data_IF_191212793246
#
_entry.id   IF_191212793246
#
_cell.length_a   1.000
_cell.length_b   1.000
_cell.length_c   1.000
_cell.angle_alpha   90.00
_cell.angle_beta   90.00
_cell.angle_gamma   90.00
#
_symmetry.space_group_name_H-M   'P 1'
#
loop_
_entity.id
_entity.type
_entity.pdbx_description
1 polymer ?
#
# COMPACT_ATOMS: atom_id res chain seq x y z
N UNK A 1 -23.24 44.58 6.64
CA UNK A 1 -24.40 44.13 6.12
C UNK A 1 -24.39 42.84 6.07
N UNK A 2 -25.28 42.30 6.58
CA UNK A 2 -25.06 40.74 6.19
C UNK A 2 -26.35 40.34 5.49
N UNK A 3 -25.55 39.65 4.13
CA UNK A 3 -26.37 39.13 3.35
C UNK A 3 -27.20 38.11 3.72
N UNK A 4 -28.69 38.05 4.04
CA UNK A 4 -29.64 37.27 4.57
C UNK A 4 -29.81 36.25 3.18
N UNK A 5 -29.65 34.85 3.40
CA UNK A 5 -29.90 33.79 2.55
C UNK A 5 -31.16 33.63 2.28
N UNK A 6 -31.88 33.77 1.05
CA UNK A 6 -32.97 33.71 0.86
C UNK A 6 -33.45 32.21 0.97
N UNK A 7 -34.31 32.15 1.33
CA UNK A 7 -35.37 31.21 1.35
C UNK A 7 -35.10 30.05 0.07
N UNK A 8 -35.46 30.98 -1.13
CA UNK A 8 -34.96 30.08 -2.01
C UNK A 8 -33.69 29.44 -2.59
N UNK A 9 -33.10 29.89 -2.18
CA UNK A 9 -31.53 29.66 -2.08
C UNK A 9 -31.06 28.74 -1.13
N UNK A 10 -32.20 28.40 -0.09
CA UNK A 10 -31.88 27.17 0.85
C UNK A 10 -32.22 26.18 0.28
N UNK A 11 -33.72 26.59 -0.22
CA UNK A 11 -34.34 25.03 -1.10
C UNK A 11 -33.69 24.63 -2.37
N UNK A 12 -32.97 25.54 -3.00
CA UNK A 12 -32.29 24.67 -4.31
C UNK A 12 -31.11 24.14 -3.72
N UNK A 13 -30.35 24.37 -2.37
CA UNK A 13 -29.53 23.98 -1.67
C UNK A 13 -29.65 22.34 -1.41
N UNK A 14 -30.67 22.46 -0.68
CA UNK A 14 -31.50 21.01 -0.27
C UNK A 14 -32.18 20.29 -1.29
N UNK A 15 -32.73 20.54 -2.40
CA UNK A 15 -32.64 19.70 -3.79
C UNK A 15 -31.42 19.36 -4.23
N UNK A 16 -30.23 19.88 -4.26
CA UNK A 16 -29.20 19.61 -4.66
C UNK A 16 -28.72 18.62 -3.76
N UNK A 17 -29.08 18.68 -2.69
CA UNK A 17 -28.22 18.06 -1.97
C UNK A 17 -28.66 16.61 -1.85
N UNK A 18 -30.25 16.03 -1.90
CA UNK A 18 -30.69 15.27 -2.52
C UNK A 18 -30.88 14.24 -3.19
N UNK A 19 -30.66 15.43 -4.39
CA UNK A 19 -30.02 14.94 -5.74
C UNK A 19 -29.14 14.23 -5.79
N UNK A 20 -27.64 14.46 -5.26
CA UNK A 20 -26.25 14.09 -4.74
C UNK A 20 -26.37 12.87 -3.76
N UNK A 21 -27.38 12.68 -2.99
CA UNK A 21 -27.65 11.71 -2.03
C UNK A 21 -28.01 10.54 -2.55
N UNK A 22 -28.90 10.48 -3.61
CA UNK A 22 -29.30 10.02 -4.33
C UNK A 22 -28.60 9.08 -5.08
N UNK A 23 -27.99 10.31 -6.16
CA UNK A 23 -26.83 9.66 -7.14
C UNK A 23 -25.50 9.16 -6.33
N UNK A 24 -25.50 9.92 -5.12
CA UNK A 24 -24.25 8.21 -4.07
C UNK A 24 -25.01 7.17 -3.66
N UNK A 25 -26.55 7.08 -3.59
CA UNK A 25 -27.11 5.86 -2.91
C UNK A 25 -27.21 4.84 -4.11
N UNK A 26 -27.42 5.36 -5.58
CA UNK A 26 -27.57 4.45 -6.58
C UNK A 26 -25.75 4.26 -7.15
N UNK A 27 -24.86 4.82 -7.35
CA UNK A 27 -23.72 3.91 -6.96
C UNK A 27 -23.25 3.80 -5.95
N UNK A 28 -23.87 3.08 -5.02
CA UNK A 28 -23.29 2.17 -3.49
C UNK A 28 -23.76 0.64 -4.05
N UNK A 29 -25.35 1.02 -4.86
CA UNK A 29 -26.15 -0.81 -5.55
C UNK A 29 -24.60 -1.32 -6.84
N UNK A 30 -23.67 -0.30 -7.34
CA UNK A 30 -23.18 -0.82 -8.64
C UNK A 30 -21.70 -0.73 -7.90
N UNK A 31 -21.22 -2.08 -7.16
CA UNK A 31 -19.59 -2.44 -6.33
C UNK A 31 -18.94 -2.73 -7.49
N UNK A 32 -18.61 -2.09 -8.72
CA UNK A 32 -17.70 -2.51 -9.59
C UNK A 32 -16.86 -1.06 -10.35
N UNK A 33 -15.40 -0.83 -9.23
CA UNK A 33 -14.10 -0.48 -9.52
C UNK A 33 -14.44 1.35 -9.48
N UNK A 34 -14.55 1.85 -8.68
CA UNK A 34 -13.91 3.30 -8.47
C UNK A 34 -12.52 3.48 -8.82
N UNK A 35 -12.38 3.81 -10.01
CA UNK A 35 -11.05 4.00 -10.90
C UNK A 35 -10.06 5.86 -10.75
N UNK A 36 -9.47 5.74 -11.38
CA UNK A 36 -8.96 6.99 -11.53
C UNK A 36 -10.05 8.23 -11.78
N UNK A 37 -10.86 7.51 -12.87
CA UNK A 37 -12.10 8.19 -13.59
C UNK A 37 -12.90 8.47 -12.50
N UNK A 38 -13.10 7.77 -11.52
CA UNK A 38 -14.24 8.16 -10.41
C UNK A 38 -14.10 9.36 -9.41
N UNK A 39 -12.51 9.47 -9.55
CA UNK A 39 -12.11 10.91 -8.84
C UNK A 39 -11.98 12.16 -9.78
N UNK A 40 -12.49 12.51 -10.83
CA UNK A 40 -12.81 13.48 -11.77
C UNK A 40 -13.19 14.63 -11.27
N UNK A 41 -13.83 14.99 -10.42
CA UNK A 41 -14.52 15.75 -10.09
C UNK A 41 -13.98 16.55 -8.33
N UNK A 42 -13.85 17.33 -8.15
CA UNK A 42 -13.82 17.95 -6.72
C UNK A 42 -14.87 17.50 -5.82
N UNK A 43 -15.54 17.86 -5.69
CA UNK A 43 -16.46 16.80 -4.91
C UNK A 43 -16.60 15.65 -4.41
N UNK A 44 -16.09 14.55 -5.28
CA UNK A 44 -15.55 13.44 -4.93
C UNK A 44 -14.22 12.63 -4.56
N UNK A 45 -13.87 13.68 -4.86
CA UNK A 45 -12.20 13.78 -4.38
C UNK A 45 -12.66 14.06 -2.83
N UNK A 46 -13.31 15.11 -2.57
CA UNK A 46 -13.06 15.38 -0.89
C UNK A 46 -14.32 14.24 -0.35
N UNK A 47 -14.81 13.87 -1.16
CA UNK A 47 -15.83 12.68 -0.64
C UNK A 47 -15.25 11.79 -0.06
N UNK A 48 -14.39 11.04 -1.37
CA UNK A 48 -13.11 10.50 -1.07
C UNK A 48 -12.60 10.32 0.69
N UNK A 49 -11.71 12.09 0.49
CA UNK A 49 -10.96 11.89 1.77
C UNK A 49 -11.97 12.30 2.69
N UNK A 50 -12.85 11.99 2.89
CA UNK A 50 -13.61 12.49 4.04
C UNK A 50 -13.96 10.71 4.32
N UNK A 51 -14.36 9.56 3.39
CA UNK A 51 -14.64 8.23 3.87
C UNK A 51 -13.21 7.50 4.09
N UNK A 52 -11.84 8.03 4.15
CA UNK A 52 -10.82 7.67 4.84
C UNK A 52 -11.03 7.15 6.59
N UNK A 53 -10.30 6.44 6.28
CA UNK A 53 -9.97 6.62 7.94
C UNK A 53 -8.96 7.46 8.62
N UNK A 54 -9.62 7.93 10.01
CA UNK A 54 -8.74 9.02 10.36
C UNK A 54 -7.27 8.73 10.32
N UNK A 55 -6.57 7.61 10.47
CA UNK A 55 -5.26 7.18 10.26
C UNK A 55 -4.88 7.88 9.35
N UNK A 56 -5.58 7.42 7.78
CA UNK A 56 -5.14 7.51 6.48
C UNK A 56 -4.90 9.03 5.84
N UNK A 57 -6.18 9.97 6.86
CA UNK A 57 -6.25 11.39 6.82
C UNK A 57 -4.59 11.89 7.13
N UNK A 58 -4.51 11.48 8.46
CA UNK A 58 -3.42 12.09 9.06
C UNK A 58 -1.92 11.71 8.36
N UNK A 59 -1.93 10.20 7.87
CA UNK A 59 -0.65 9.97 7.16
C UNK A 59 -0.32 10.43 5.93
N UNK A 60 -1.12 10.92 5.08
CA UNK A 60 -0.82 11.63 4.00
C UNK A 60 -0.91 13.28 4.47
N UNK A 61 -1.57 14.12 5.40
CA UNK A 61 -1.05 15.45 5.66
C UNK A 61 0.33 15.15 6.08
N UNK A 62 0.41 14.35 7.05
CA UNK A 62 2.12 14.29 7.50
C UNK A 62 2.97 13.91 6.38
N UNK A 63 2.83 12.74 6.10
CA UNK A 63 3.85 11.80 5.11
C UNK A 63 3.94 12.22 4.00
N UNK A 64 2.61 13.50 3.70
CA UNK A 64 2.71 13.45 1.92
C UNK A 64 2.83 15.11 1.93
N UNK A 65 2.18 15.51 2.62
CA UNK A 65 1.83 17.36 2.20
C UNK A 65 2.33 17.77 3.83
N UNK A 66 3.06 16.97 4.12
CA UNK A 66 3.98 17.61 5.40
C UNK A 66 3.56 18.84 6.54
N UNK A 67 2.13 18.22 6.34
CA UNK A 67 1.88 19.07 7.35
C UNK A 67 1.72 18.56 8.89
N UNK A 68 1.57 19.67 9.92
CA UNK A 68 1.70 19.80 11.29
C UNK A 68 0.67 20.24 12.10
N UNK A 69 -0.40 20.16 11.53
CA UNK A 69 -1.79 20.78 11.59
C UNK A 69 -2.26 19.64 12.35
N UNK A 70 -3.40 20.42 12.92
CA UNK A 70 -4.54 18.97 13.97
C UNK A 70 -5.45 18.17 13.12
N UNK A 71 -5.97 19.24 12.60
CA UNK A 71 -6.76 19.05 11.25
C UNK A 71 -6.31 19.79 10.16
N UNK A 72 -5.56 19.19 9.30
CA UNK A 72 -5.76 18.89 7.87
C UNK A 72 -7.09 18.86 6.67
N UNK A 73 -6.77 20.16 6.21
CA UNK A 73 -7.72 19.94 4.73
C UNK A 73 -7.38 20.37 3.76
N UNK A 74 -7.12 19.90 2.90
CA UNK A 74 -6.46 19.37 1.62
C UNK A 74 -7.81 20.24 0.59
N UNK A 75 -6.26 21.30 -0.42
CA UNK A 75 -7.24 21.90 -1.44
C UNK A 75 -7.76 21.05 -2.27
N UNK A 76 -8.49 21.10 -3.34
CA UNK A 76 -8.88 19.97 -4.39
C UNK A 76 -7.42 20.05 -5.00
N UNK A 77 -6.82 20.34 -5.17
CA UNK A 77 -5.57 20.65 -6.06
C UNK A 77 -4.77 19.35 -5.09
N UNK A 78 -4.64 19.16 -4.25
CA UNK A 78 -3.90 18.24 -3.13
C UNK A 78 -4.57 17.20 -3.78
N UNK A 79 -5.77 17.46 -3.19
CA UNK A 79 -5.91 15.53 -3.72
C UNK A 79 -6.35 15.44 -5.16
N UNK A 80 -6.11 16.27 -5.91
CA UNK A 80 -6.30 15.87 -7.42
C UNK A 80 -4.91 14.99 -7.43
N UNK A 81 -3.60 15.77 -6.84
CA UNK A 81 -2.66 15.20 -6.41
C UNK A 81 -1.95 13.92 -5.62
N UNK A 82 -2.78 13.46 -4.76
CA UNK A 82 -2.67 12.08 -4.40
C UNK A 82 -3.15 11.21 -5.00
N UNK A 83 -3.87 11.51 -6.50
CA UNK A 83 -4.40 10.56 -7.57
C UNK A 83 -3.28 10.30 -8.80
N UNK A 84 -2.26 11.16 -8.49
CA UNK A 84 -0.84 11.32 -9.43
C UNK A 84 -0.03 10.68 -8.94
N UNK A 85 0.47 10.53 -7.56
CA UNK A 85 1.30 10.23 -6.99
C UNK A 85 2.01 8.57 -6.86
N UNK A 86 3.36 8.54 -7.72
CA UNK A 86 3.56 7.20 -8.24
C UNK A 86 4.65 6.89 -7.26
N UNK A 87 4.53 7.78 -6.09
CA UNK A 87 5.05 7.27 -5.18
C UNK A 87 4.50 7.08 -3.82
N UNK A 88 4.65 5.96 -2.63
CA UNK A 88 4.03 6.31 -0.87
C UNK A 88 4.93 5.98 -0.06
N UNK A 89 5.73 6.54 0.34
CA UNK A 89 6.84 6.25 1.44
C UNK A 89 5.73 6.66 3.13
N UNK A 90 5.40 5.88 3.63
CA UNK A 90 4.50 5.99 4.83
C UNK A 90 5.48 4.73 5.71
N UNK A 91 6.51 4.58 6.22
CA UNK A 91 6.75 3.88 7.00
C UNK A 91 7.08 4.63 8.50
N UNK A 92 6.75 3.55 9.39
CA UNK A 92 5.84 4.00 10.41
C UNK A 92 7.15 4.59 11.46
N UNK A 93 6.43 4.53 13.13
CA UNK A 93 7.71 5.15 13.87
C UNK A 93 8.35 4.00 14.92
N UNK A 94 7.86 2.98 13.97
CA UNK A 94 8.28 1.24 14.99
C UNK A 94 10.39 1.21 15.18
N UNK A 95 10.51 1.02 16.38
CA UNK A 95 12.01 0.75 17.02
C UNK A 95 13.07 -0.57 16.18
N UNK A 96 13.21 0.51 15.52
CA UNK A 96 14.31 -0.36 14.90
C UNK A 96 15.61 0.44 14.40
N UNK A 97 16.77 0.21 15.52
CA UNK A 97 18.01 0.57 15.30
C UNK A 97 18.61 0.89 14.32
N UNK A 98 18.92 -0.02 12.99
CA UNK A 98 19.15 0.08 11.82
C UNK A 98 18.23 0.49 10.94
N UNK A 99 17.37 1.57 10.61
CA UNK A 99 16.40 1.43 9.78
C UNK A 99 17.52 1.55 8.15
N UNK A 100 17.06 1.13 7.33
CA UNK A 100 17.41 1.54 6.16
C UNK A 100 16.86 2.65 5.37
N UNK A 101 15.74 3.18 6.12
CA UNK A 101 15.03 4.11 5.82
C UNK A 101 14.70 4.85 7.52
N UNK A 102 14.22 6.44 7.49
CA UNK A 102 13.67 6.74 8.51
C UNK A 102 12.43 7.06 8.09
N UNK A 103 11.53 6.99 9.57
CA UNK A 103 10.61 6.99 9.49
C UNK A 103 10.16 8.35 8.94
N UNK A 104 9.12 8.20 8.17
CA UNK A 104 8.29 8.87 7.77
C UNK A 104 6.73 9.84 8.45
N UNK A 105 6.08 9.08 9.16
CA UNK A 105 5.26 8.98 9.83
C UNK A 105 5.35 8.67 11.63
N UNK A 106 4.92 9.80 12.37
CA UNK A 106 5.65 9.73 13.95
C UNK A 106 4.23 8.55 14.96
N UNK A 107 3.63 7.43 13.68
CA UNK A 107 2.40 6.62 14.47
C UNK A 107 2.89 5.65 13.09
N UNK A 108 1.64 4.34 13.71
CA UNK A 108 2.01 3.09 12.75
C UNK A 108 0.42 2.96 12.03
N UNK A 109 0.78 2.52 10.99
CA UNK A 109 -0.42 2.39 10.03
C UNK A 109 -0.94 0.74 10.59
N UNK A 110 -2.34 0.39 10.26
CA UNK A 110 -2.42 -0.76 11.08
C UNK A 110 -3.11 -1.76 9.77
N UNK A 111 -3.22 -1.02 8.32
CA UNK A 111 -3.78 -1.52 6.76
C UNK A 111 -3.45 -0.88 5.58
N UNK A 112 -3.79 -1.27 4.73
CA UNK A 112 -3.66 -0.78 3.27
C UNK A 112 -4.82 -0.06 2.47
N UNK A 113 -5.75 0.47 3.52
CA UNK A 113 -7.33 0.40 3.03
C UNK A 113 -7.03 2.09 2.13
N UNK A 114 -6.15 3.08 2.63
CA UNK A 114 -6.09 4.54 1.92
C UNK A 114 -5.75 4.35 0.46
N UNK A 115 -4.90 3.02 0.12
CA UNK A 115 -3.89 2.98 -1.25
C UNK A 115 -4.86 2.34 -1.87
N UNK A 116 -6.04 2.13 -1.86
CA UNK A 116 -6.82 0.92 -2.42
C UNK A 116 -7.25 1.89 -4.42
N UNK A 117 -7.15 3.30 -4.20
CA UNK A 117 -7.89 4.21 -5.41
C UNK A 117 -6.80 4.63 -6.10
N UNK A 118 -5.15 4.64 -5.31
CA UNK A 118 -4.15 5.35 -5.95
C UNK A 118 -3.65 4.37 -7.01
N UNK A 119 -4.57 4.12 -8.30
CA UNK A 119 -3.67 3.73 -9.20
C UNK A 119 -2.42 3.85 -10.16
N UNK A 120 -2.14 5.07 -10.03
CA UNK A 120 -1.04 5.46 -10.55
C UNK A 120 0.36 5.08 -9.78
N UNK A 121 0.21 4.33 -8.45
CA UNK A 121 1.30 3.65 -7.61
C UNK A 121 2.35 3.55 -8.27
N UNK A 122 3.19 3.54 -8.57
CA UNK A 122 4.51 2.47 -9.01
C UNK A 122 6.10 2.07 -7.62
N UNK A 123 5.70 2.88 -6.69
CA UNK A 123 6.75 2.56 -5.42
C UNK A 123 5.44 2.32 -4.41
N UNK A 124 5.79 1.92 -3.28
CA UNK A 124 5.00 1.24 -2.03
C UNK A 124 6.48 1.26 -1.04
N UNK A 125 6.43 1.90 0.20
CA UNK A 125 7.02 1.91 1.39
C UNK A 125 6.48 1.90 2.63
N UNK A 126 6.19 0.96 3.38
CA UNK A 126 5.39 0.43 4.69
C UNK A 126 5.87 0.07 5.35
N UNK A 127 7.26 0.06 6.05
CA UNK A 127 7.81 -0.25 6.49
C UNK A 127 7.56 0.01 8.19
N UNK A 128 8.05 -1.05 8.68
CA UNK A 128 7.94 -0.54 10.50
C UNK A 128 6.50 0.11 11.13
N UNK A 129 5.78 -0.61 10.74
CA UNK A 129 4.02 -0.17 10.90
C UNK A 129 3.46 -1.24 11.75
N UNK A 130 4.09 -2.60 11.65
CA UNK A 130 3.79 -3.87 12.71
C UNK A 130 2.39 -4.47 12.65
N UNK A 131 1.70 -3.74 12.01
CA UNK A 131 0.22 -4.26 12.25
C UNK A 131 -0.79 -4.20 11.07
N UNK A 132 0.26 -4.26 9.51
CA UNK A 132 -0.46 -4.33 8.36
C UNK A 132 -0.33 -5.77 8.28
N UNK A 133 -1.52 -6.42 7.71
CA UNK A 133 -1.84 -7.84 7.51
C UNK A 133 -1.92 -7.83 6.01
N UNK A 134 -3.06 -7.82 5.53
CA UNK A 134 -3.64 -7.60 4.51
C UNK A 134 -3.16 -6.55 3.33
N UNK A 135 -2.61 -7.11 2.10
CA UNK A 135 -2.29 -6.81 1.58
C UNK A 135 -3.73 -6.51 -0.32
N UNK A 136 -4.45 -7.16 0.29
CA UNK A 136 -5.92 -6.81 -0.44
C UNK A 136 -6.22 -5.76 -1.02
N UNK A 137 -5.91 -4.10 -0.53
CA UNK A 137 -6.01 -3.08 -1.13
C UNK A 137 -5.28 -2.55 -2.15
N UNK A 138 -4.32 -3.67 -2.51
CA UNK A 138 -3.08 -3.75 -3.36
C UNK A 138 -3.31 -4.02 -5.00
N UNK A 139 -4.28 -5.15 -4.75
CA UNK A 139 -4.39 -5.87 -5.82
C UNK A 139 -4.81 -5.41 -6.97
N UNK A 140 -5.55 -4.19 -7.60
CA UNK A 140 -5.39 -3.34 -8.28
C UNK A 140 -4.37 -2.30 -8.71
N UNK A 141 -3.34 -2.43 -8.30
CA UNK A 141 -2.09 -1.97 -8.56
C UNK A 141 -1.65 -1.85 -9.54
N UNK A 142 -1.74 -2.69 -11.36
CA UNK A 142 -0.75 -3.11 -11.44
C UNK A 142 0.28 -2.19 -12.33
N UNK A 143 0.63 -1.06 -11.68
CA UNK A 143 1.55 -0.41 -11.93
C UNK A 143 2.46 -0.28 -10.88
N UNK A 144 2.47 -1.15 -9.89
CA UNK A 144 3.08 -1.53 -8.65
C UNK A 144 4.41 -2.13 -9.18
N UNK A 145 5.96 -1.34 -8.98
CA UNK A 145 7.42 -2.08 -9.55
C UNK A 145 7.93 -2.24 -8.60
N UNK A 146 7.61 -1.97 -7.21
CA UNK A 146 8.12 -2.00 -5.83
C UNK A 146 7.33 -1.74 -4.55
N UNK A 147 7.76 -2.84 -3.81
CA UNK A 147 6.89 -3.06 -2.94
C UNK A 147 7.89 -3.35 -1.49
N UNK A 148 7.64 -2.14 -0.09
CA UNK A 148 8.75 -2.48 0.92
C UNK A 148 7.67 -2.72 1.90
N UNK A 149 7.08 -3.93 2.61
CA UNK A 149 6.76 -3.59 3.55
C UNK A 149 6.81 -4.70 4.09
N UNK A 150 8.46 -4.18 4.96
CA UNK A 150 9.12 -5.19 6.09
C UNK A 150 8.04 -4.70 7.29
N UNK A 151 8.47 -5.72 8.85
CA UNK A 151 8.65 -5.11 9.66
C UNK A 151 6.85 -5.12 10.21
N UNK A 152 5.74 -6.19 9.52
CA UNK A 152 4.77 -5.95 9.80
C UNK A 152 4.32 -7.47 10.20
N UNK A 153 2.77 -7.68 9.93
CA UNK A 153 2.08 -9.17 10.37
C UNK A 153 1.71 -9.98 9.04
N UNK A 154 2.07 -9.78 7.51
CA UNK A 154 1.93 -9.79 6.66
C UNK A 154 1.88 -11.84 6.52
N UNK A 155 0.91 -12.49 6.13
CA UNK A 155 1.02 -13.82 6.20
C UNK A 155 0.77 -14.23 4.74
N UNK A 156 -0.30 -13.55 4.04
CA UNK A 156 -0.90 -14.16 2.75
C UNK A 156 -0.04 -13.07 1.69
N UNK A 157 0.32 -13.79 0.89
CA UNK A 157 0.59 -13.34 -0.71
C UNK A 157 0.24 -13.10 -1.56
N UNK A 158 -0.94 -13.88 -1.82
CA UNK A 158 -1.92 -14.25 -3.02
C UNK A 158 -2.59 -12.77 -3.38
N UNK A 159 -2.35 -11.53 -2.83
CA UNK A 159 -3.44 -10.33 -3.31
C UNK A 159 -2.36 -9.51 -4.77
N UNK A 160 -0.90 -10.66 -4.19
CA UNK A 160 0.14 -10.27 -5.51
C UNK A 160 0.26 -10.97 -6.50
N UNK A 161 -0.74 -11.72 -6.27
CA UNK A 161 -0.23 -13.09 -7.49
C UNK A 161 -0.95 -12.44 -9.05
N UNK A 162 -0.11 -12.30 -9.95
CA UNK A 162 -0.15 -11.71 -11.43
C UNK A 162 -0.16 -9.76 -11.30
N UNK A 163 0.57 -9.74 -10.15
CA UNK A 163 1.06 -7.93 -10.53
C UNK A 163 2.23 -8.27 -11.64
N UNK A 164 2.05 -7.68 -13.15
CA UNK A 164 2.42 -7.65 -14.01
C UNK A 164 3.85 -7.07 -14.27
N UNK A 165 3.85 -5.73 -13.08
CA UNK A 165 5.27 -4.75 -12.75
C UNK A 165 6.09 -5.30 -11.81
N UNK A 166 5.43 -5.73 -11.30
CA UNK A 166 6.21 -5.73 -9.34
C UNK A 166 7.39 -6.89 -9.90
N UNK A 167 8.55 -6.15 -9.64
CA UNK A 167 10.00 -6.21 -10.07
C UNK A 167 11.01 -6.20 -8.74
N UNK A 168 10.61 -5.44 -7.72
CA UNK A 168 11.20 -5.47 -6.04
C UNK A 168 10.34 -5.73 -5.27
N UNK A 169 10.62 -7.32 -4.06
CA UNK A 169 9.76 -7.25 -3.40
C UNK A 169 10.46 -7.35 -1.80
N UNK A 170 9.99 -6.80 -0.73
CA UNK A 170 10.69 -6.89 0.52
C UNK A 170 9.52 -6.86 1.48
N UNK A 171 9.53 -8.46 2.35
CA UNK A 171 8.66 -8.62 3.10
C UNK A 171 9.61 -8.92 4.70
N UNK A 172 10.89 -8.81 4.67
CA UNK A 172 11.53 -9.11 6.04
C UNK A 172 10.70 -8.63 7.27
N UNK A 173 10.71 -9.48 8.88
CA UNK A 173 10.36 -9.83 9.56
C UNK A 173 8.42 -9.63 9.26
N UNK A 174 7.87 -10.63 8.77
CA UNK A 174 6.37 -10.55 8.57
C UNK A 174 6.35 -12.04 9.10
N UNK A 175 5.00 -12.47 8.73
CA UNK A 175 4.53 -14.07 8.96
C UNK A 175 4.30 -14.77 8.00
N UNK A 176 4.98 -14.71 6.50
CA UNK A 176 4.63 -15.47 5.40
C UNK A 176 5.57 -17.15 5.49
N UNK A 177 4.16 -17.63 5.45
CA UNK A 177 4.99 -19.44 5.29
C UNK A 177 5.03 -19.63 3.49
N UNK A 178 4.10 -19.03 2.66
CA UNK A 178 4.15 -19.72 1.76
C UNK A 178 4.63 -18.75 0.55
N UNK A 179 5.70 -19.59 -0.53
CA UNK A 179 6.04 -18.83 -1.63
C UNK A 179 5.39 -18.60 -3.07
N UNK A 180 4.57 -19.84 -2.98
CA UNK A 180 4.20 -20.02 -4.06
C UNK A 180 3.18 -18.99 -4.73
N UNK A 181 2.85 -18.05 -4.15
CA UNK A 181 2.14 -16.79 -4.55
C UNK A 181 3.12 -15.68 -5.13
N UNK A 182 4.04 -16.17 -5.42
CA UNK A 182 5.49 -15.16 -5.81
C UNK A 182 5.28 -15.69 -7.29
N UNK A 183 4.85 -17.22 -8.12
CA UNK A 183 5.57 -18.11 -9.07
C UNK A 183 5.00 -17.36 -10.39
N UNK A 184 3.85 -16.93 -9.86
CA UNK A 184 3.33 -15.61 -10.70
C UNK A 184 3.59 -14.39 -11.18
N UNK A 185 4.56 -14.16 -10.55
CA UNK A 185 4.97 -12.52 -10.81
C UNK A 185 5.73 -12.43 -11.77
N UNK A 186 5.82 -12.62 -13.11
CA UNK A 186 6.26 -12.19 -14.00
C UNK A 186 7.63 -11.49 -14.33
N UNK A 187 7.84 -10.44 -13.60
CA UNK A 187 8.86 -9.31 -13.50
C UNK A 187 9.26 -9.29 -12.48
N UNK A 188 9.58 -9.97 -11.42
CA UNK A 188 9.79 -9.99 -10.00
C UNK A 188 11.30 -10.50 -10.58
N UNK A 189 12.26 -9.93 -9.60
CA UNK A 189 13.71 -9.84 -9.86
C UNK A 189 14.93 -9.92 -9.11
N UNK A 190 14.24 -9.07 -7.72
CA UNK A 190 14.42 -8.66 -6.78
C UNK A 190 14.07 -9.29 -5.83
N UNK A 191 14.14 -10.08 -4.75
CA UNK A 191 13.55 -10.82 -3.41
C UNK A 191 14.23 -10.53 -2.21
N UNK A 192 13.81 -10.23 -1.35
CA UNK A 192 14.46 -9.24 -0.13
C UNK A 192 13.64 -10.20 1.19
N UNK A 193 14.13 -11.20 1.88
CA UNK A 193 13.52 -12.60 2.67
C UNK A 193 14.92 -12.29 3.75
N UNK A 194 14.49 -12.30 4.91
CA UNK A 194 15.50 -11.71 6.44
C UNK A 194 15.27 -12.00 7.31
N UNK A 195 15.68 -12.35 8.34
CA UNK A 195 15.63 -12.22 9.70
C UNK A 195 16.19 -11.23 10.70
N UNK A 196 15.10 -11.09 11.87
CA UNK A 196 16.08 -11.17 13.46
C UNK A 196 15.17 -11.44 14.42
N UNK A 197 15.13 -12.56 15.31
CA UNK A 197 14.20 -13.34 15.93
C UNK A 197 12.49 -13.78 15.87
N UNK A 198 12.04 -13.04 15.00
CA UNK A 198 10.69 -13.19 14.34
C UNK A 198 10.69 -12.97 12.35
N UNK A 199 11.42 -13.63 12.27
CA UNK A 199 11.83 -13.51 10.74
C UNK A 199 10.65 -14.41 9.55
N UNK A 200 10.16 -14.11 8.63
CA UNK A 200 9.05 -15.53 8.40
C UNK A 200 9.61 -16.77 8.20
N UNK A 201 8.40 -17.31 9.01
CA UNK A 201 8.31 -18.80 9.02
C UNK A 201 8.06 -19.82 7.53
N UNK A 202 9.28 -19.52 6.71
CA UNK A 202 9.01 -20.04 5.53
C UNK A 202 9.68 -21.76 5.68
N UNK A 203 8.79 -22.55 5.30
CA UNK A 203 9.40 -23.92 5.28
C UNK A 203 9.88 -24.47 4.18
N UNK A 204 9.05 -23.92 2.91
CA UNK A 204 9.28 -24.74 1.62
C UNK A 204 10.02 -23.19 0.50
N UNK A 205 10.87 -23.22 0.41
CA UNK A 205 12.24 -22.35 -0.80
C UNK A 205 11.89 -22.82 -2.33
N UNK A 206 11.61 -23.70 -2.65
CA UNK A 206 11.42 -24.43 -4.10
C UNK A 206 10.30 -23.51 -4.88
N UNK A 207 9.55 -22.88 -4.33
CA UNK A 207 8.86 -21.85 -5.59
C UNK A 207 9.91 -20.67 -5.92
N UNK A 208 10.72 -20.80 -4.95
CA UNK A 208 11.65 -19.35 -5.91
C UNK A 208 12.31 -20.54 -6.94
N UNK A 209 12.64 -21.23 -7.25
CA UNK A 209 13.49 -22.18 -8.69
C UNK A 209 12.56 -21.84 -9.89
N UNK A 210 11.24 -21.30 -9.52
CA UNK A 210 10.00 -21.62 -10.70
C UNK A 210 9.41 -19.66 -10.79
N UNK A 211 9.87 -19.04 -9.85
CA UNK A 211 9.99 -17.42 -10.68
C UNK A 211 11.28 -17.18 -11.64
N UNK A 212 10.76 -17.13 -12.68
CA UNK A 212 11.84 -17.30 -14.33
C UNK A 212 12.86 -16.25 -14.05
N UNK A 213 12.32 -15.10 -13.79
CA UNK A 213 13.71 -13.56 -13.75
C UNK A 213 13.78 -13.46 -12.38
N UNK A 214 13.92 -14.00 -11.57
CA UNK A 214 14.40 -13.61 -9.98
C UNK A 214 15.78 -14.17 -10.37
N UNK A 215 16.46 -13.08 -9.80
CA UNK A 215 17.93 -12.85 -10.02
C UNK A 215 18.66 -12.59 -8.67
N UNK A 216 17.65 -11.75 -8.04
CA UNK A 216 18.87 -11.80 -6.56
C UNK A 216 17.88 -12.24 -5.30
N UNK A 217 18.15 -12.67 -4.41
CA UNK A 217 17.85 -12.97 -3.05
C UNK A 217 18.52 -12.48 -2.10
N UNK A 218 18.19 -12.08 -1.40
CA UNK A 218 18.74 -11.61 -0.33
C UNK A 218 17.99 -12.33 0.97
N UNK A 219 18.90 -13.50 1.91
CA UNK A 219 18.62 -14.20 2.91
C UNK A 219 19.75 -13.68 3.83
N UNK A 220 19.08 -13.21 5.48
CA UNK A 220 19.99 -12.75 6.26
C UNK A 220 21.10 -14.00 6.44
N UNK A 221 22.38 -13.46 6.91
CA UNK A 221 22.78 -15.15 7.18
C UNK A 221 22.39 -15.95 8.09
N UNK A 222 21.31 -15.43 9.10
CA UNK A 222 21.03 -16.93 9.79
C UNK A 222 20.14 -17.63 9.30
N UNK A 223 19.31 -17.09 8.09
CA UNK A 223 18.53 -18.08 7.68
C UNK A 223 19.12 -18.69 6.16
N UNK A 224 19.82 -18.51 5.61
CA UNK A 224 20.47 -19.44 4.47
C UNK A 224 21.31 -20.37 5.37
N UNK A 225 20.48 -21.10 6.09
CA UNK A 225 21.20 -22.98 6.26
C UNK A 225 21.48 -23.42 5.40
N UNK A 226 22.62 -24.73 5.34
CA UNK A 226 22.62 -25.46 4.37
C UNK A 226 21.30 -26.15 3.68
N UNK A 227 20.30 -26.46 4.34
CA UNK A 227 18.68 -26.85 4.49
C UNK A 227 18.56 -25.78 3.60
N UNK A 228 18.15 -24.83 3.72
CA UNK A 228 17.46 -23.51 2.81
C UNK A 228 18.41 -23.42 1.37
N UNK A 229 19.48 -23.42 1.54
CA UNK A 229 20.50 -23.37 0.45
C UNK A 229 20.25 -24.15 -0.68
N UNK A 230 20.20 -25.69 -0.06
CA UNK A 230 20.19 -26.56 -0.74
C UNK A 230 18.96 -27.07 -1.79
N UNK A 231 17.80 -25.92 -0.95
CA UNK A 231 16.34 -25.98 -1.68
C UNK A 231 16.33 -24.53 -3.07
N UNK A 232 17.19 -24.15 -2.99
CA UNK A 232 17.21 -22.75 -4.07
C UNK A 232 18.57 -23.40 -4.91
N UNK A 233 19.40 -24.22 -4.58
CA UNK A 233 20.51 -24.48 -5.43
C UNK A 233 20.47 -25.13 -7.25
N UNK A 234 19.22 -24.75 -7.65
CA UNK A 234 18.96 -25.04 -9.24
C UNK A 234 19.05 -23.62 -9.63
N UNK A 235 19.34 -22.64 -9.30
CA UNK A 235 19.61 -21.52 -10.18
C UNK A 235 20.50 -20.62 -9.15
N UNK A 236 20.84 -19.98 -10.00
CA UNK A 236 22.41 -18.82 -9.55
C UNK A 236 21.39 -17.99 -9.25
N UNK A 237 21.27 -17.44 -7.46
CA UNK A 237 20.75 -16.38 -6.95
C UNK A 237 22.39 -15.86 -6.93
N UNK A 238 22.12 -14.37 -6.79
CA UNK A 238 23.23 -13.43 -6.08
C UNK A 238 22.57 -13.55 -4.82
N UNK A 239 22.92 -14.25 -3.85
CA UNK A 239 22.77 -14.70 -2.46
C UNK A 239 23.23 -13.39 -1.63
N UNK A 240 22.72 -12.70 -1.47
CA UNK A 240 23.52 -11.50 -0.61
C UNK A 240 23.30 -11.52 1.16
N UNK A 241 24.10 -11.40 1.69
CA UNK A 241 24.01 -11.61 3.12
C UNK A 241 24.14 -10.24 3.72
#
# INVERSE_FOLDING_TARGET
MSQEVSKSQLNQALFALDQSLEAGNRMLENSAHRDAEWFDTPLKRLQWWLDLEPQWRKAFAIGVFLSKAEEFKPSDEQLQFLFQLSKVLLTGNGSFERRNNPPRIPFQLTNLSGLKHLTNITHIEVDYNYHIKDLSPLANLRKLETLWCDNNQISDLSPLAGMQALSSLCIWNNKVEDLSPLIGLPALFDLTIGLYRQGNPIKDYSPLLKIPYLMVVYLEHGAATPEVLAQVRGKQFDLRY
#
